data_IF_995700753545
#
_entry.id   IF_995700753545
#
_cell.length_a   1.000
_cell.length_b   1.000
_cell.length_c   1.000
_cell.angle_alpha   90.00
_cell.angle_beta   90.00
_cell.angle_gamma   90.00
#
_symmetry.space_group_name_H-M   'P 1'
#
loop_
_entity.id
_entity.type
_entity.pdbx_description
1 polymer ?
#
# COMPACT_ATOMS: atom_id res chain seq x y z
N UNK A 1 0.04 -5.29 -30.99
CA UNK A 1 -1.31 -4.61 -30.33
C UNK A 1 -1.64 -5.57 -28.81
N UNK A 2 -0.39 -5.20 -28.39
CA UNK A 2 0.14 -6.04 -26.94
C UNK A 2 -0.65 -5.23 -25.78
N UNK A 3 -1.76 -4.56 -25.77
CA UNK A 3 -2.59 -3.70 -24.17
C UNK A 3 -4.07 -3.45 -24.97
N UNK A 4 -4.84 -4.52 -24.78
CA UNK A 4 -6.44 -4.25 -24.29
C UNK A 4 -5.88 -3.41 -23.08
N UNK A 5 -6.52 -2.20 -23.58
CA UNK A 5 -6.35 -1.10 -22.49
C UNK A 5 -7.68 -1.37 -21.41
N UNK A 6 -7.51 -0.41 -20.47
CA UNK A 6 -8.30 -0.34 -19.59
C UNK A 6 -10.31 -0.78 -20.09
N UNK A 7 -10.54 -1.36 -19.23
CA UNK A 7 -12.10 -1.78 -19.22
C UNK A 7 -13.06 -0.56 -19.10
N UNK A 8 -12.84 0.60 -18.95
CA UNK A 8 -12.80 2.20 -19.19
C UNK A 8 -12.95 2.74 -19.85
N UNK A 9 -14.23 3.50 -20.57
CA UNK A 9 -15.01 3.79 -19.42
C UNK A 9 -15.73 2.40 -20.13
N UNK A 10 -16.92 2.00 -18.85
CA UNK A 10 -17.47 0.82 -18.60
C UNK A 10 -18.74 0.57 -19.93
N UNK A 11 -18.98 -0.84 -20.70
CA UNK A 11 -19.61 -0.56 -21.94
C UNK A 11 -20.85 -1.36 -21.53
N UNK A 12 -21.03 -2.44 -20.21
CA UNK A 12 -22.19 -2.84 -19.81
C UNK A 12 -23.03 -2.30 -19.35
N UNK A 13 -24.43 -2.30 -19.78
CA UNK A 13 -25.56 -1.93 -19.46
C UNK A 13 -26.31 -2.42 -17.97
N UNK A 14 -26.17 -3.67 -18.18
CA UNK A 14 -26.70 -4.51 -16.92
C UNK A 14 -26.02 -5.11 -16.18
N UNK A 15 -25.26 -4.92 -15.81
CA UNK A 15 -24.16 -5.95 -14.53
C UNK A 15 -22.93 -4.80 -13.94
N UNK A 16 -22.39 -5.69 -13.20
CA UNK A 16 -21.83 -4.51 -12.11
C UNK A 16 -20.44 -5.10 -12.55
N UNK A 17 -18.98 -4.03 -12.53
CA UNK A 17 -18.08 -4.20 -12.75
C UNK A 17 -16.93 -3.82 -12.02
N UNK A 18 -16.14 -4.40 -11.24
CA UNK A 18 -15.65 -3.18 -10.48
C UNK A 18 -13.88 -3.26 -10.76
N UNK A 19 -13.46 -2.42 -11.03
CA UNK A 19 -12.24 -1.71 -11.26
C UNK A 19 -12.38 -2.01 -12.62
N UNK A 20 -11.25 -2.07 -13.78
CA UNK A 20 -11.02 -1.87 -14.71
C UNK A 20 -9.71 -1.38 -15.28
N UNK A 21 -9.06 -0.75 -14.68
CA UNK A 21 -7.88 0.47 -14.71
C UNK A 21 -6.42 -0.55 -14.87
N UNK A 22 -5.73 0.03 -15.63
CA UNK A 22 -4.68 -0.83 -16.08
C UNK A 22 -3.39 -0.51 -14.88
N UNK A 23 -2.80 -1.82 -14.70
CA UNK A 23 -1.77 -2.16 -13.58
C UNK A 23 -0.69 -1.13 -13.26
N UNK A 24 -0.64 0.27 -14.07
CA UNK A 24 0.59 1.15 -14.24
C UNK A 24 -0.37 2.20 -13.61
N UNK A 25 -1.04 2.80 -14.13
CA UNK A 25 -2.03 3.80 -13.56
C UNK A 25 -3.11 3.51 -13.31
N UNK A 26 -3.76 3.66 -11.93
CA UNK A 26 -5.48 3.78 -12.37
C UNK A 26 -6.07 5.60 -12.23
N UNK A 27 -7.06 5.52 -13.07
CA UNK A 27 -7.23 6.72 -12.94
C UNK A 27 -8.56 7.24 -11.59
N UNK A 28 -8.57 6.19 -10.55
CA UNK A 28 -9.22 6.03 -9.36
C UNK A 28 -8.65 6.06 -8.45
N UNK A 29 -7.50 6.21 -8.62
CA UNK A 29 -6.34 6.17 -7.43
C UNK A 29 -5.92 7.34 -7.41
N UNK A 30 -5.84 8.20 -5.79
CA UNK A 30 -5.43 9.49 -5.48
C UNK A 30 -4.14 9.68 -6.12
N UNK A 31 -2.92 9.05 -5.02
CA UNK A 31 -1.74 8.11 -5.44
C UNK A 31 -1.41 6.63 -5.76
N UNK A 32 -0.72 6.26 -6.41
CA UNK A 32 -0.18 4.77 -6.10
C UNK A 32 0.85 4.76 -4.81
N UNK A 33 1.00 3.74 -4.69
CA UNK A 33 2.01 2.97 -3.34
C UNK A 33 3.67 4.10 -3.54
N UNK A 34 4.20 4.34 -2.42
CA UNK A 34 5.05 4.92 -2.35
C UNK A 34 5.87 4.53 -0.79
N UNK A 35 7.65 4.79 -1.05
CA UNK A 35 7.97 4.13 0.31
C UNK A 35 8.71 5.65 0.83
N UNK A 36 8.99 6.31 2.38
CA UNK A 36 9.35 7.46 3.08
C UNK A 36 10.89 6.45 3.57
N UNK A 37 11.87 7.37 3.53
CA UNK A 37 13.15 7.29 3.75
C UNK A 37 13.87 8.04 4.85
N UNK A 38 14.76 8.16 5.65
CA UNK A 38 15.23 8.76 6.41
C UNK A 38 16.57 9.35 5.54
N UNK A 39 17.04 8.10 4.70
CA UNK A 39 18.61 8.49 3.97
C UNK A 39 17.80 8.55 2.89
N UNK A 40 18.97 9.25 1.65
CA UNK A 40 18.40 9.15 0.17
C UNK A 40 18.82 8.09 -0.79
N UNK A 41 17.71 7.18 -0.72
CA UNK A 41 17.32 6.04 -1.63
C UNK A 41 16.50 6.31 -2.99
N UNK A 42 16.61 5.64 -4.28
CA UNK A 42 16.46 6.12 -5.50
C UNK A 42 14.50 5.56 -5.23
N UNK A 43 13.88 6.24 -6.11
CA UNK A 43 12.15 5.62 -6.19
C UNK A 43 11.52 5.72 -4.29
N UNK A 44 12.25 6.54 -3.45
CA UNK A 44 11.92 6.55 -2.18
C UNK A 44 11.31 8.44 -2.01
N UNK A 45 10.76 8.87 -1.08
CA UNK A 45 10.38 10.28 -0.62
C UNK A 45 11.16 10.58 0.67
N UNK A 46 12.18 11.40 1.06
CA UNK A 46 13.02 11.73 2.17
C UNK A 46 12.17 12.32 2.61
N UNK A 47 12.39 11.89 4.14
CA UNK A 47 11.71 12.18 5.79
C UNK A 47 13.02 12.48 6.09
N UNK A 48 12.68 13.86 7.07
CA UNK A 48 13.54 14.29 8.25
C UNK A 48 13.15 14.10 9.14
N UNK A 49 14.20 13.42 10.26
CA UNK A 49 13.79 12.71 11.93
C UNK A 49 14.62 14.30 12.48
N UNK A 50 13.68 14.50 13.20
CA UNK A 50 13.94 16.03 14.08
C UNK A 50 13.47 15.21 15.88
N UNK A 51 14.20 15.90 16.28
CA UNK A 51 14.21 15.84 18.12
C UNK A 51 11.70 16.59 18.36
N UNK A 52 11.07 15.75 18.87
CA UNK A 52 10.09 16.35 19.07
C UNK A 52 10.03 17.25 19.78
N UNK A 53 9.03 17.88 18.87
CA UNK A 53 8.11 19.62 20.12
C UNK A 53 6.69 19.07 19.33
N UNK A 54 5.98 20.21 20.75
CA UNK A 54 4.69 20.26 20.87
C UNK A 54 3.71 18.86 21.12
N UNK A 55 4.55 17.71 21.52
CA UNK A 55 3.41 16.30 21.00
C UNK A 55 3.31 16.55 22.98
N UNK A 56 1.93 15.75 23.11
CA UNK A 56 0.99 15.29 24.01
C UNK A 56 1.36 13.89 24.69
N UNK A 57 1.54 13.51 25.82
CA UNK A 57 1.17 11.95 26.43
C UNK A 57 1.97 11.09 25.39
N UNK A 58 2.98 11.55 25.42
CA UNK A 58 4.29 10.81 24.76
C UNK A 58 4.51 9.62 25.61
N UNK A 59 4.13 8.21 25.18
CA UNK A 59 4.63 6.77 26.13
C UNK A 59 6.07 6.57 26.58
N UNK A 60 6.33 6.06 27.83
CA UNK A 60 8.22 6.53 28.12
C UNK A 60 8.78 5.90 26.85
N UNK A 61 9.82 6.49 26.60
CA UNK A 61 11.15 6.15 25.85
C UNK A 61 12.03 6.37 26.49
N UNK A 62 13.02 5.38 26.13
CA UNK A 62 14.30 5.27 27.35
C UNK A 62 15.17 6.14 26.18
N UNK A 63 15.39 6.70 24.44
CA UNK A 63 15.93 7.81 23.73
C UNK A 63 15.33 8.86 24.13
N UNK A 64 15.43 9.85 23.73
CA UNK A 64 15.15 10.90 23.30
C UNK A 64 13.98 11.10 21.54
N UNK A 65 12.26 11.16 22.34
CA UNK A 65 12.26 10.62 20.94
C UNK A 65 12.22 11.66 20.17
N UNK A 66 12.10 10.73 18.60
CA UNK A 66 12.10 11.62 17.61
C UNK A 66 10.67 11.87 16.47
N UNK A 67 10.96 12.74 16.25
CA UNK A 67 9.39 12.69 15.22
C UNK A 67 9.87 13.10 13.39
N UNK A 68 8.61 12.90 12.91
CA UNK A 68 8.74 13.25 11.35
C UNK A 68 7.38 13.62 10.97
N UNK A 69 7.04 13.90 9.87
CA UNK A 69 5.75 14.36 8.72
C UNK A 69 5.72 13.63 7.99
N UNK A 70 4.50 12.80 7.55
CA UNK A 70 4.33 11.76 5.97
C UNK A 70 3.38 12.73 5.47
N UNK A 71 4.00 13.45 4.29
CA UNK A 71 3.06 13.79 3.16
C UNK A 71 2.33 13.25 2.33
N UNK A 72 1.01 12.43 2.35
CA UNK A 72 0.56 11.63 1.96
C UNK A 72 -0.22 12.32 0.88
N UNK A 73 -0.37 11.44 -0.14
CA UNK A 73 -1.33 11.59 -1.57
C UNK A 73 -0.75 12.51 -2.88
N UNK A 74 -1.28 13.17 -3.36
CA UNK A 74 -0.86 13.32 -4.91
C UNK A 74 0.18 14.65 -5.08
N UNK A 75 0.15 15.25 -5.90
CA UNK A 75 0.51 16.90 -5.90
C UNK A 75 -0.54 17.97 -5.65
N UNK A 76 -2.06 17.04 -6.06
CA UNK A 76 -3.01 18.36 -5.81
C UNK A 76 -3.56 17.57 -4.46
N UNK A 77 -3.87 16.54 -4.24
CA UNK A 77 -4.69 16.17 -3.18
C UNK A 77 -3.67 15.81 -1.76
N UNK A 78 -3.89 16.28 -0.47
CA UNK A 78 -2.39 15.74 0.55
C UNK A 78 -3.38 15.52 1.36
N UNK A 79 -2.84 14.61 2.31
CA UNK A 79 -2.89 14.45 3.66
C UNK A 79 -1.68 14.31 4.58
N UNK A 80 -1.32 14.96 5.77
CA UNK A 80 -0.48 14.82 6.73
C UNK A 80 -0.76 14.04 7.86
N UNK A 81 0.02 13.10 8.04
CA UNK A 81 0.26 12.25 9.53
C UNK A 81 1.86 12.49 10.21
N UNK A 82 1.58 12.54 11.71
CA UNK A 82 2.73 13.14 12.43
C UNK A 82 2.78 11.65 12.40
N UNK A 83 4.20 10.92 12.93
CA UNK A 83 5.14 10.15 13.13
C UNK A 83 5.80 10.84 14.34
N UNK A 84 5.76 10.09 15.71
CA UNK A 84 6.68 9.67 16.24
C UNK A 84 7.43 8.39 16.48
N UNK A 85 8.38 8.17 17.37
CA UNK A 85 9.79 7.20 17.16
C UNK A 85 9.90 7.23 18.34
N UNK A 86 10.06 6.15 18.79
CA UNK A 86 10.33 6.02 20.21
C UNK A 86 11.43 4.69 20.69
N UNK A 87 11.92 5.01 21.67
CA UNK A 87 13.00 3.52 22.57
C UNK A 87 12.01 2.90 23.90
N UNK A 88 11.38 2.24 23.29
CA UNK A 88 10.56 1.46 24.68
C UNK A 88 11.01 0.61 25.34
N UNK A 89 12.55 0.22 24.79
CA UNK A 89 13.22 -1.18 25.52
C UNK A 89 14.43 -0.66 26.06
N UNK A 90 14.80 -0.21 26.18
CA UNK A 90 16.25 0.29 26.71
C UNK A 90 17.49 -0.15 25.63
N UNK A 91 16.93 -0.46 24.18
CA UNK A 91 17.95 -1.19 23.08
C UNK A 91 17.59 -0.06 21.85
N UNK A 92 17.42 0.82 21.85
CA UNK A 92 17.50 2.12 20.42
C UNK A 92 16.31 1.66 20.39
N UNK A 93 15.58 2.53 19.49
CA UNK A 93 14.53 3.10 18.82
C UNK A 93 13.75 1.51 18.23
N UNK A 94 12.42 1.59 18.42
CA UNK A 94 11.94 0.06 18.36
C UNK A 94 10.32 0.18 17.86
N UNK A 95 9.66 1.69 17.85
CA UNK A 95 8.41 1.36 18.22
C UNK A 95 8.12 2.98 17.35
N UNK A 96 7.10 2.68 16.10
CA UNK A 96 6.69 3.86 15.65
C UNK A 96 5.03 4.30 15.94
N UNK A 97 4.98 5.50 16.25
CA UNK A 97 3.00 5.81 17.05
C UNK A 97 3.13 7.02 15.60
N UNK A 98 1.74 6.38 14.63
CA UNK A 98 1.32 7.06 13.72
C UNK A 98 -0.04 7.91 13.95
N UNK A 99 0.06 9.13 13.83
CA UNK A 99 -0.99 10.41 14.62
C UNK A 99 -1.46 11.12 13.68
N UNK A 100 -2.63 11.85 13.79
CA UNK A 100 -3.24 12.60 13.02
C UNK A 100 -2.84 14.31 13.39
N UNK A 101 -2.97 14.43 14.88
CA UNK A 101 -2.44 15.39 15.67
C UNK A 101 -1.10 14.82 16.95
N UNK A 102 -0.37 15.47 17.05
CA UNK A 102 0.50 15.66 17.98
C UNK A 102 0.33 15.73 19.39
N UNK A 103 -0.34 14.27 19.62
CA UNK A 103 -1.30 13.65 20.81
C UNK A 103 -0.91 12.06 20.70
N UNK A 104 -0.24 11.23 21.30
CA UNK A 104 -0.57 10.23 20.97
C UNK A 104 -1.10 9.09 22.25
N UNK A 105 -1.87 9.44 22.74
CA UNK A 105 -3.26 8.98 23.02
C UNK A 105 -4.02 8.86 22.33
N UNK A 106 -4.45 9.95 21.02
CA UNK A 106 -4.99 9.95 19.93
C UNK A 106 -4.39 9.12 18.83
N UNK A 107 -3.19 8.16 18.92
CA UNK A 107 -2.91 7.79 17.56
C UNK A 107 -3.90 6.57 17.10
N UNK A 108 -3.39 6.51 15.93
CA UNK A 108 -4.11 5.50 14.83
C UNK A 108 -3.74 4.51 15.12
N UNK A 109 -2.69 4.22 15.45
CA UNK A 109 -1.61 2.85 15.10
C UNK A 109 -0.03 2.70 16.06
N UNK A 110 0.44 1.52 16.42
CA UNK A 110 1.73 2.03 16.65
C UNK A 110 2.35 0.21 16.25
N UNK A 111 3.32 0.85 15.56
CA UNK A 111 4.34 -0.31 14.62
C UNK A 111 5.42 -0.78 15.22
N UNK A 112 5.83 -2.06 15.14
CA UNK A 112 7.34 -2.48 15.14
C UNK A 112 7.55 -2.72 13.83
N UNK A 113 9.00 -3.05 13.41
CA UNK A 113 9.61 -3.51 12.05
C UNK A 113 8.95 -4.47 11.36
N UNK A 114 8.43 -4.80 10.10
CA UNK A 114 7.43 -5.66 9.65
C UNK A 114 6.01 -5.58 9.78
N UNK A 115 5.73 -4.74 10.84
CA UNK A 115 3.91 -4.74 10.83
C UNK A 115 3.15 -3.70 10.18
N UNK A 116 1.90 -4.19 9.55
CA UNK A 116 0.93 -3.00 9.15
C UNK A 116 0.25 -2.19 9.96
N UNK A 117 -0.07 -0.96 9.73
CA UNK A 117 -1.07 -0.75 10.72
C UNK A 117 -2.41 -1.29 10.22
N UNK A 118 -3.07 -0.92 11.01
CA UNK A 118 -4.78 -0.86 10.12
C UNK A 118 -4.84 -0.06 9.25
N UNK A 119 -6.08 -0.25 8.09
CA UNK A 119 -6.62 0.30 7.17
C UNK A 119 -6.88 1.81 8.01
N UNK A 120 -6.79 2.90 7.05
CA UNK A 120 -7.44 4.67 8.03
C UNK A 120 -7.94 4.63 6.42
N UNK A 121 -9.08 5.42 6.77
CA UNK A 121 -10.03 6.52 5.65
C UNK A 121 -9.42 7.66 5.81
N UNK A 122 -8.62 8.46 5.23
CA UNK A 122 -8.60 10.18 5.66
C UNK A 122 -9.00 11.04 4.19
N UNK A 123 -9.43 12.12 4.56
CA UNK A 123 -9.67 13.13 3.52
C UNK A 123 -8.30 13.68 3.07
N UNK A 124 -7.88 13.32 1.83
CA UNK A 124 -7.35 14.18 0.92
C UNK A 124 -7.66 15.33 0.35
N UNK A 125 -6.83 16.64 0.32
CA UNK A 125 -7.81 17.76 0.38
C UNK A 125 -6.16 18.81 -0.52
N UNK A 126 -7.33 19.76 -1.64
CA UNK A 126 -6.31 20.30 -2.08
C UNK A 126 -6.90 20.74 -3.77
N UNK A 127 -7.13 21.86 -4.38
CA UNK A 127 -6.98 22.26 -5.30
C UNK A 127 -8.54 22.62 -5.50
N UNK A 128 -9.24 22.84 -4.32
CA UNK A 128 -11.15 22.91 -4.26
C UNK A 128 -11.44 21.78 -4.11
N UNK A 129 -11.07 20.55 -4.01
CA UNK A 129 -11.13 19.22 -3.96
C UNK A 129 -11.02 18.57 -2.47
N UNK A 130 -11.97 17.98 -1.84
CA UNK A 130 -11.67 16.67 -0.71
C UNK A 130 -11.82 15.10 -0.88
N UNK A 131 -11.48 14.49 -1.42
CA UNK A 131 -11.46 13.16 -1.65
C UNK A 131 -11.22 12.34 -0.54
N UNK A 132 -11.82 11.05 -0.01
CA UNK A 132 -11.72 10.20 0.80
C UNK A 132 -10.72 8.97 0.19
N UNK A 133 -9.97 8.56 0.88
CA UNK A 133 -9.15 7.84 0.26
C UNK A 133 -8.69 6.78 1.77
N UNK A 134 -8.28 5.65 0.67
CA UNK A 134 -7.82 4.45 2.02
C UNK A 134 -6.75 3.78 2.10
N UNK A 135 -5.72 3.52 2.56
CA UNK A 135 -4.74 3.43 2.62
C UNK A 135 -4.28 2.54 4.29
N UNK A 136 -2.95 1.77 4.29
CA UNK A 136 -2.32 1.13 5.73
C UNK A 136 -1.03 1.67 5.31
N UNK A 137 -0.11 1.83 6.01
CA UNK A 137 1.15 1.86 6.27
C UNK A 137 2.16 0.50 7.01
N UNK A 138 3.36 0.53 6.24
CA UNK A 138 4.42 -0.34 7.23
C UNK A 138 5.55 -0.09 7.14
N UNK A 139 5.96 -0.56 8.78
CA UNK A 139 7.20 -0.23 9.19
C UNK A 139 8.04 -1.24 8.74
N UNK A 140 8.99 -0.35 7.31
CA UNK A 140 9.60 -1.55 6.61
C UNK A 140 10.78 -1.58 7.26
N UNK A 141 11.79 -0.55 8.11
CA UNK A 141 13.16 -0.69 8.89
C UNK A 141 12.94 0.13 9.98
N UNK A 142 13.42 0.05 11.03
CA UNK A 142 13.64 1.33 12.15
C UNK A 142 15.33 0.49 12.41
N UNK A 143 16.14 1.23 12.47
CA UNK A 143 17.71 0.88 13.08
C UNK A 143 17.29 1.90 14.53
N UNK A 144 18.34 0.92 15.53
CA UNK A 144 18.53 1.20 17.16
C UNK A 144 18.93 2.81 17.04
N UNK A 145 19.42 3.32 15.90
CA UNK A 145 19.95 4.89 16.12
C UNK A 145 19.62 5.67 15.78
N UNK A 146 17.85 5.02 14.85
CA UNK A 146 17.21 5.73 14.29
C UNK A 146 18.06 6.40 12.61
N UNK A 147 19.39 5.97 12.47
CA UNK A 147 19.59 6.64 11.07
C UNK A 147 18.95 5.99 9.92
N UNK A 148 18.58 5.01 9.77
CA UNK A 148 17.19 4.00 9.16
C UNK A 148 15.99 4.25 9.31
N UNK A 149 15.20 4.94 8.97
CA UNK A 149 14.13 4.52 8.86
C UNK A 149 12.93 4.65 7.37
N UNK A 150 12.26 3.35 7.24
CA UNK A 150 11.56 3.51 6.05
C UNK A 150 10.04 2.95 6.38
N UNK A 151 9.20 3.77 5.62
CA UNK A 151 8.19 3.63 5.92
C UNK A 151 7.30 3.24 4.38
N UNK A 152 6.65 2.31 4.42
CA UNK A 152 5.34 1.90 3.17
C UNK A 152 3.93 2.39 3.08
N UNK A 153 3.61 3.26 2.38
CA UNK A 153 2.38 2.54 2.37
C UNK A 153 1.86 2.63 1.04
N UNK A 154 0.53 1.62 1.46
CA UNK A 154 -0.38 0.61 0.15
C UNK A 154 -0.88 2.15 -1.00
N UNK A 155 -0.65 1.85 -2.35
CA UNK A 155 -2.04 2.32 -3.31
C UNK A 155 -3.38 3.14 -2.20
N UNK A 156 -3.46 4.55 -2.75
CA UNK A 156 -4.47 5.07 -1.61
C UNK A 156 -5.64 5.20 -2.82
N UNK A 157 -6.85 4.08 -2.76
CA UNK A 157 -7.84 4.20 -3.33
C UNK A 157 -8.81 5.31 -2.57
N UNK A 158 -9.50 5.96 -3.71
CA UNK A 158 -10.49 6.64 -3.27
C UNK A 158 -11.88 5.91 -2.89
N UNK A 159 -12.59 6.28 -1.83
CA UNK A 159 -13.71 5.09 -1.26
C UNK A 159 -15.14 4.81 -2.89
N UNK A 160 -14.89 5.74 -3.36
CA UNK A 160 -16.15 5.68 -4.43
C UNK A 160 -15.52 5.99 -6.14
N UNK A 161 -15.78 5.79 -7.00
CA UNK A 161 -16.00 5.86 -8.49
C UNK A 161 -15.30 5.10 -9.15
N UNK A 162 -14.79 3.68 -8.44
CA UNK A 162 -13.79 2.84 -9.14
C UNK A 162 -14.92 1.15 -9.35
N UNK A 163 -16.18 2.01 -9.13
CA UNK A 163 -17.35 0.63 -9.64
C UNK A 163 -18.79 1.04 -10.96
N UNK A 164 -18.96 0.29 -11.56
CA UNK A 164 -20.19 0.08 -11.89
C UNK A 164 -21.49 -0.80 -11.58
N UNK A 165 -22.76 -0.11 -11.41
CA UNK A 165 -22.91 1.35 -10.74
C UNK A 165 -21.99 2.00 -9.77
N UNK A 166 -21.70 3.03 -9.65
CA UNK A 166 -21.19 3.84 -8.56
C UNK A 166 -21.52 3.22 -7.34
N UNK A 167 -22.55 3.64 -6.73
CA UNK A 167 -22.74 3.20 -5.75
C UNK A 167 -22.50 1.57 -5.13
N UNK A 168 -22.12 0.74 -5.95
CA UNK A 168 -21.45 -0.46 -5.56
C UNK A 168 -20.28 -0.43 -4.69
N UNK A 169 -19.17 0.52 -5.69
CA UNK A 169 -17.84 1.33 -4.34
C UNK A 169 -18.51 0.77 -2.83
N UNK A 170 -18.80 1.22 -2.11
CA UNK A 170 -19.77 1.53 -0.60
C UNK A 170 -19.56 -0.32 -0.24
N UNK A 171 -20.21 -1.42 -1.10
CA UNK A 171 -20.76 -2.49 -0.04
C UNK A 171 -19.11 -3.13 -0.38
N UNK A 172 -18.19 -3.63 -1.02
CA UNK A 172 -17.21 -4.07 -0.45
C UNK A 172 -16.05 -3.66 0.25
N UNK A 173 -16.26 -1.84 -0.06
CA UNK A 173 -15.71 -1.05 1.49
C UNK A 173 -16.02 -1.69 2.63
N UNK A 174 -17.74 -1.91 3.00
CA UNK A 174 -18.15 -1.71 4.12
C UNK A 174 -18.22 -3.42 5.12
N UNK A 175 -18.12 -4.49 3.67
CA UNK A 175 -18.09 -5.89 3.92
C UNK A 175 -17.18 -6.38 3.88
N UNK A 176 -16.47 -6.43 2.94
CA UNK A 176 -14.92 -6.34 2.59
C UNK A 176 -13.78 -6.01 3.20
N UNK A 177 -13.31 -5.00 2.63
CA UNK A 177 -12.10 -3.83 3.03
C UNK A 177 -11.72 -3.13 1.77
N UNK A 178 -10.96 -2.07 2.29
CA UNK A 178 -10.55 -0.99 1.12
C UNK A 178 -10.00 -1.87 0.00
N UNK A 179 -10.28 -1.14 -0.91
CA UNK A 179 -9.63 -2.14 -2.73
C UNK A 179 -8.30 -1.60 -2.53
N UNK A 180 -7.58 -2.64 -3.06
CA UNK A 180 -6.46 -2.23 -3.86
C UNK A 180 -5.79 -2.94 -5.08
N UNK A 181 -5.61 -1.92 -5.80
CA UNK A 181 -5.29 -3.03 -7.43
C UNK A 181 -3.85 -2.90 -7.98
N UNK A 182 -3.33 -1.74 -7.45
CA UNK A 182 -1.81 -1.65 -7.50
C UNK A 182 -1.16 -2.13 -5.97
N UNK A 183 -0.41 -3.17 -6.09
CA UNK A 183 0.28 -3.48 -5.19
C UNK A 183 1.78 -3.25 -5.17
N UNK A 184 2.34 -2.91 -4.46
CA UNK A 184 4.02 -2.34 -4.51
C UNK A 184 4.48 -3.19 -5.37
N UNK A 185 4.69 -2.71 -6.42
CA UNK A 185 5.29 -3.56 -7.57
C UNK A 185 6.96 -2.90 -8.15
N UNK A 186 7.36 -4.16 -7.88
CA UNK A 186 8.97 -4.16 -8.06
C UNK A 186 9.56 -4.40 -9.80
N UNK A 187 8.87 -2.86 -10.45
CA UNK A 187 10.15 -2.98 -12.12
C UNK A 187 10.94 -1.69 -12.03
N UNK A 188 12.01 -1.89 -12.61
CA UNK A 188 12.88 -0.90 -12.76
C UNK A 188 12.41 0.71 -13.10
N UNK A 189 12.42 1.68 -12.05
CA UNK A 189 12.00 3.05 -12.64
C UNK A 189 10.79 3.69 -11.89
N UNK A 190 10.63 5.17 -11.79
CA UNK A 190 9.46 5.76 -10.62
C UNK A 190 8.11 4.80 -11.28
N UNK A 191 7.68 4.45 -12.26
CA UNK A 191 6.54 4.16 -13.03
C UNK A 191 5.75 3.13 -12.20
N UNK A 192 6.23 1.95 -11.57
CA UNK A 192 5.96 1.41 -11.32
C UNK A 192 5.47 0.60 -9.54
N UNK A 193 6.29 1.88 -8.84
CA UNK A 193 5.44 1.92 -7.02
C UNK A 193 7.02 1.74 -6.25
N UNK A 194 6.85 1.56 -5.31
CA UNK A 194 7.88 1.59 -3.76
C UNK A 194 8.67 0.21 -3.62
N UNK A 195 9.19 0.16 -4.23
CA UNK A 195 10.28 -0.97 -3.51
C UNK A 195 10.45 -0.91 -2.43
N UNK A 196 9.67 -2.08 -1.57
CA UNK A 196 9.40 -2.38 -0.54
C UNK A 196 9.62 -3.57 0.19
N UNK A 197 10.58 -4.51 -1.26
CA UNK A 197 11.21 -5.64 -0.73
C UNK A 197 9.87 -6.99 -1.45
N UNK A 198 10.27 -7.93 -1.65
CA UNK A 198 9.40 -8.84 -1.87
C UNK A 198 8.34 -9.41 -1.38
N UNK A 199 8.81 -8.90 0.11
CA UNK A 199 7.65 -9.68 1.20
C UNK A 199 6.59 -8.62 1.09
N UNK A 200 6.74 -7.43 1.08
CA UNK A 200 5.66 -6.48 1.44
C UNK A 200 4.96 -6.77 0.09
N UNK A 201 5.47 -7.01 -1.28
CA UNK A 201 5.00 -7.21 -2.53
C UNK A 201 4.02 -8.31 -1.76
N UNK A 202 4.70 -9.57 -1.67
CA UNK A 202 3.70 -10.59 -1.43
C UNK A 202 2.45 -10.65 -0.24
N UNK A 203 3.06 -9.84 0.59
CA UNK A 203 1.89 -9.54 1.58
C UNK A 203 0.44 -8.56 0.80
N UNK A 204 1.14 -7.38 0.20
CA UNK A 204 -0.05 -6.80 -0.86
C UNK A 204 -0.84 -7.97 -1.46
N UNK A 205 0.09 -8.42 -2.09
CA UNK A 205 -0.26 -9.29 -3.55
C UNK A 205 -1.82 -10.44 -2.94
N UNK A 206 -1.29 -11.01 -1.37
CA UNK A 206 -2.04 -12.17 -0.60
C UNK A 206 -3.49 -11.16 -0.53
N UNK A 207 -3.15 -9.57 0.33
CA UNK A 207 -4.23 -9.05 0.56
C UNK A 207 -5.20 -8.89 -0.65
N UNK A 208 -4.45 -8.59 -2.11
CA UNK A 208 -5.50 -8.30 -2.91
C UNK A 208 -6.38 -9.83 -3.18
N UNK A 209 -5.57 -10.90 -3.35
CA UNK A 209 -6.36 -11.78 -3.72
C UNK A 209 -6.92 -12.46 -2.68
N UNK A 210 -6.98 -11.95 -1.37
CA UNK A 210 -7.59 -12.44 -0.57
C UNK A 210 -9.19 -11.47 -0.60
N UNK A 211 -9.10 -10.75 -1.18
CA UNK A 211 -10.20 -9.10 -1.07
C UNK A 211 -10.81 -9.35 -2.23
N UNK A 212 -10.38 -9.75 -3.79
CA UNK A 212 -11.04 -10.94 -5.06
C UNK A 212 -11.87 -11.82 -4.53
N UNK A 213 -11.62 -12.51 -4.00
CA UNK A 213 -12.32 -13.75 -3.39
C UNK A 213 -13.37 -13.48 -2.35
N UNK A 214 -13.12 -12.43 -1.38
CA UNK A 214 -14.47 -12.35 -0.72
C UNK A 214 -15.30 -11.22 -1.47
N UNK A 215 -15.03 -10.28 -2.09
CA UNK A 215 -15.75 -9.66 -2.79
C UNK A 215 -16.79 -10.01 -3.94
N UNK A 216 -15.74 -10.93 -4.49
CA UNK A 216 -16.52 -11.89 -5.36
C UNK A 216 -17.67 -12.53 -4.63
N UNK A 217 -17.09 -13.35 -3.89
CA UNK A 217 -18.54 -13.81 -2.93
C UNK A 217 -19.51 -13.72 -2.22
N UNK A 218 -18.86 -12.21 -2.32
CA UNK A 218 -19.92 -11.42 -1.13
C UNK A 218 -21.27 -10.77 -2.28
N UNK A 219 -20.44 -10.37 -3.46
CA UNK A 219 -21.15 -9.91 -4.51
C UNK A 219 -22.39 -11.17 -5.32
N UNK A 220 -21.81 -12.57 -5.25
CA UNK A 220 -21.68 -13.50 -6.01
C UNK A 220 -23.48 -14.05 -5.38
N UNK A 221 -23.31 -13.22 -4.34
CA UNK A 221 -24.57 -14.24 -2.81
C UNK A 221 -25.58 -13.12 -3.03
N UNK A 222 -25.41 -11.61 -3.18
CA UNK A 222 -26.24 -10.63 -3.22
C UNK A 222 -27.04 -10.66 -4.48
N UNK A 223 -26.47 -10.71 -5.46
CA UNK A 223 -27.12 -10.64 -6.67
C UNK A 223 -27.23 -11.73 -7.29
N UNK A 224 -28.16 -11.77 -8.32
CA UNK A 224 -28.20 -12.78 -9.25
C UNK A 224 -27.27 -12.40 -10.87
N UNK A 225 -26.44 -13.80 -11.64
CA UNK A 225 -25.74 -13.18 -12.12
C UNK A 225 -25.97 -14.53 -13.03
N UNK A 226 -25.86 -14.10 -14.87
CA UNK A 226 -25.63 -15.12 -15.92
C UNK A 226 -24.17 -15.76 -16.02
N UNK A 227 -23.46 -14.47 -15.86
CA UNK A 227 -21.85 -14.46 -15.78
C UNK A 227 -21.03 -13.96 -14.66
N UNK A 228 -20.29 -14.66 -14.45
CA UNK A 228 -18.80 -13.85 -12.92
C UNK A 228 -18.18 -14.09 -13.76
N UNK A 229 -17.23 -12.83 -13.54
CA UNK A 229 -15.70 -13.38 -14.34
C UNK A 229 -15.00 -12.19 -13.31
N UNK A 230 -13.34 -12.94 -12.92
CA UNK A 230 -12.86 -12.26 -11.95
C UNK A 230 -11.39 -12.89 -12.68
N UNK A 231 -10.88 -11.37 -12.39
CA UNK A 231 -9.68 -11.45 -13.36
C UNK A 231 -8.31 -10.88 -11.74
N UNK A 232 -7.18 -11.47 -12.14
CA UNK A 232 -5.92 -11.00 -11.99
C UNK A 232 -4.75 -10.92 -12.14
N UNK A 233 -4.39 -9.72 -12.32
CA UNK A 233 -3.01 -9.52 -13.19
C UNK A 233 -1.46 -10.37 -12.14
N UNK A 234 -2.05 -10.73 -10.79
CA UNK A 234 -0.91 -11.01 -10.24
C UNK A 234 0.41 -12.19 -11.04
N UNK A 235 -0.08 -12.97 -11.56
CA UNK A 235 0.62 -13.86 -12.53
C UNK A 235 1.61 -12.91 -12.94
N UNK A 236 1.51 -12.31 -13.91
CA UNK A 236 2.06 -10.73 -14.58
C UNK A 236 2.91 -10.27 -13.91
N UNK A 237 2.48 -9.32 -12.45
CA UNK A 237 3.36 -8.64 -11.89
C UNK A 237 4.50 -10.10 -11.59
N UNK A 238 4.42 -11.20 -10.52
CA UNK A 238 5.17 -11.92 -10.13
C UNK A 238 6.15 -12.43 -11.56
N UNK A 239 5.64 -12.33 -12.82
CA UNK A 239 6.32 -13.11 -13.56
C UNK A 239 7.46 -12.12 -14.17
N UNK A 240 7.00 -10.97 -14.30
CA UNK A 240 7.44 -9.63 -15.01
C UNK A 240 8.98 -8.80 -14.13
N UNK A 241 8.28 -9.16 -13.13
CA UNK A 241 9.55 -8.63 -11.50
C UNK A 241 10.94 -9.84 -11.34
N UNK A 242 10.37 -11.26 -11.46
CA UNK A 242 11.52 -12.17 -11.06
C UNK A 242 11.70 -13.50 -12.03
N UNK A 243 11.04 -13.72 -13.15
CA UNK A 243 11.39 -14.46 -14.18
C UNK A 243 12.86 -14.66 -14.16
N UNK A 244 13.51 -13.85 -14.86
CA UNK A 244 14.99 -13.79 -15.07
C UNK A 244 15.66 -14.32 -13.84
N UNK A 245 15.55 -13.93 -12.59
CA UNK A 245 15.86 -14.28 -11.42
C UNK A 245 15.23 -15.77 -11.07
N UNK A 246 14.72 -16.21 -11.58
CA UNK A 246 13.87 -17.23 -10.94
C UNK A 246 14.29 -18.64 -12.24
N UNK A 247 14.51 -18.56 -12.97
CA UNK A 247 15.13 -19.11 -14.18
C UNK A 247 16.60 -19.67 -14.38
N UNK A 248 16.79 -20.77 -13.73
CA UNK A 248 18.04 -21.64 -13.61
C UNK A 248 18.93 -21.41 -14.43
N UNK A 249 18.44 -20.71 -16.20
CA UNK A 249 19.07 -21.02 -17.13
C UNK A 249 19.59 -18.77 -17.06
N UNK A 250 19.17 -18.00 -16.76
CA UNK A 250 19.36 -16.59 -16.32
C UNK A 250 19.87 -16.00 -15.21
N UNK A 251 19.57 -16.71 -13.97
CA UNK A 251 20.04 -17.00 -12.78
C UNK A 251 21.32 -16.53 -12.55
N UNK A 252 22.12 -15.66 -11.74
CA UNK A 252 22.92 -15.63 -11.21
C UNK A 252 24.22 -16.54 -10.30
N UNK A 253 22.94 -17.46 -9.82
CA UNK A 253 23.41 -18.64 -9.26
C UNK A 253 22.15 -19.25 -8.77
N UNK A 254 22.27 -20.88 -8.62
CA UNK A 254 21.30 -22.41 -8.41
C UNK A 254 20.66 -21.65 -7.11
N UNK A 255 21.09 -20.97 -6.16
CA UNK A 255 20.73 -20.27 -4.90
C UNK A 255 19.51 -19.59 -5.06
N UNK A 256 19.78 -18.32 -6.09
CA UNK A 256 19.11 -16.80 -6.50
C UNK A 256 17.69 -18.02 -7.06
N UNK A 257 18.01 -18.69 -8.04
CA UNK A 257 17.37 -19.06 -8.83
C UNK A 257 16.07 -20.22 -7.72
N UNK A 258 16.80 -20.82 -6.86
CA UNK A 258 15.63 -21.57 -5.69
C UNK A 258 15.12 -20.41 -4.54
N UNK A 259 15.19 -18.99 -4.20
CA UNK A 259 14.60 -18.34 -3.57
C UNK A 259 13.52 -17.61 -4.46
N UNK A 260 13.81 -17.56 -5.48
CA UNK A 260 13.03 -16.23 -6.49
C UNK A 260 11.77 -17.59 -7.05
N UNK A 261 12.23 -18.83 -7.23
CA UNK A 261 11.22 -20.24 -7.48
C UNK A 261 10.31 -20.22 -6.20
N UNK A 262 10.93 -19.67 -4.85
CA UNK A 262 9.46 -20.52 -4.20
C UNK A 262 9.09 -18.66 -3.91
N UNK A 263 9.37 -17.85 -4.09
CA UNK A 263 8.38 -16.72 -4.24
C UNK A 263 7.43 -16.88 -5.44
N UNK A 264 7.78 -17.49 -6.98
CA UNK A 264 6.84 -17.57 -7.29
C UNK A 264 5.47 -18.37 -7.35
N UNK A 265 6.13 -19.92 -6.45
CA UNK A 265 4.92 -20.76 -6.09
C UNK A 265 3.98 -20.08 -4.81
N UNK A 266 4.63 -18.81 -3.83
CA UNK A 266 3.27 -18.49 -3.22
C UNK A 266 2.26 -17.64 -3.81
N UNK A 267 2.63 -17.39 -5.41
CA UNK A 267 1.46 -16.87 -6.79
C UNK A 267 0.44 -17.43 -7.26
N UNK A 268 1.17 -18.97 -7.25
CA UNK A 268 -0.01 -19.56 -8.54
C UNK A 268 -0.34 -20.76 -7.21
#
# INVERSE_FOLDING_TARGET
MKWTGPQFPVTIKNGIQVDGCFCVECCHEIPGPKLYSSVEELHSERIQLKSVQDWRNIPRSHSSPLETVLKLGSRELKALLNVLIIDSQDKGYDKVIISREKDANKCIDTLSVGSWSKWMILNFEGCGKSIKGTLRLKLIELSEDATYLRIYYSQIMSVEGWTYPKEIAKEPIENVGPFLQRVGYIQGGRIYGAWAGYDTFIEELEYHHEWLARATRYLAKKYDWDLLFVHSHAPDYMLDSIIRRADPLTAVSEEESREFLRLVAKVF
#
